data_IF_890568023886
#
_entry.id   IF_890568023886
#
_cell.length_a   1.000
_cell.length_b   1.000
_cell.length_c   1.000
_cell.angle_alpha   90.00
_cell.angle_beta   90.00
_cell.angle_gamma   90.00
#
_symmetry.space_group_name_H-M   'P 1'
#
loop_
_entity.id
_entity.type
_entity.pdbx_description
1 polymer ?
#
# COMPACT_ATOMS: atom_id res chain seq x y z
N UNK A 1 -8.84 4.75 2.82
CA UNK A 1 -11.14 3.98 2.32
C UNK A 1 -11.60 4.64 1.67
N UNK A 2 -11.53 5.62 1.69
CA UNK A 2 -12.41 6.56 0.81
C UNK A 2 -11.89 6.73 -0.95
N UNK A 3 -10.46 6.60 -0.56
CA UNK A 3 -9.56 6.61 -2.40
C UNK A 3 -9.38 5.09 -2.63
N UNK A 4 -9.66 3.93 -1.88
CA UNK A 4 -10.01 3.01 -2.56
C UNK A 4 -11.18 2.34 -3.05
N UNK A 5 -12.31 2.89 -2.33
CA UNK A 5 -14.19 3.28 -2.73
C UNK A 5 -14.00 3.95 -4.31
N UNK A 6 -13.71 5.02 -4.23
CA UNK A 6 -13.90 5.43 -5.47
C UNK A 6 -12.75 4.91 -6.72
N UNK A 7 -11.91 4.73 -6.49
CA UNK A 7 -10.96 3.91 -7.38
C UNK A 7 -11.91 2.61 -8.08
N UNK A 8 -12.46 2.11 -6.87
CA UNK A 8 -13.23 0.74 -7.50
C UNK A 8 -14.46 0.93 -7.87
N UNK A 9 -14.91 2.07 -7.82
CA UNK A 9 -16.46 2.25 -8.85
C UNK A 9 -15.79 3.02 -10.09
N UNK A 10 -14.66 3.96 -10.30
CA UNK A 10 -14.06 4.56 -11.63
C UNK A 10 -13.45 3.07 -11.94
N UNK A 11 -12.70 2.01 -11.57
CA UNK A 11 -11.97 1.23 -12.39
C UNK A 11 -12.61 -0.52 -12.83
N UNK A 12 -13.69 -0.57 -11.43
CA UNK A 12 -14.04 -1.90 -11.32
C UNK A 12 -13.66 -2.73 -10.65
N UNK A 13 -12.52 -2.98 -11.15
CA UNK A 13 -11.50 -4.37 -10.07
C UNK A 13 -9.97 -3.92 -10.04
N UNK A 14 -9.60 -3.40 -8.80
CA UNK A 14 -8.46 -2.92 -7.98
C UNK A 14 -8.15 -4.00 -7.19
N UNK A 15 -6.95 -4.25 -7.22
CA UNK A 15 -6.05 -5.17 -6.55
C UNK A 15 -5.19 -4.29 -5.33
N UNK A 16 -5.52 -4.83 -4.40
CA UNK A 16 -5.06 -4.32 -2.80
C UNK A 16 -3.71 -5.73 -2.52
N UNK A 17 -2.70 -5.01 -2.27
CA UNK A 17 -1.76 -6.33 -1.89
C UNK A 17 -1.96 -5.90 0.00
N UNK A 18 -3.05 -6.91 0.37
CA UNK A 18 -3.37 -7.57 1.85
C UNK A 18 -4.27 -6.38 2.07
N UNK A 19 -4.58 -5.86 3.50
CA UNK A 19 -5.70 -5.43 3.51
C UNK A 19 -6.03 -3.66 3.78
N UNK A 20 -6.89 -2.62 3.11
CA UNK A 20 -6.66 -1.38 3.30
C UNK A 20 -6.59 -0.86 4.60
N UNK A 21 -6.66 -1.30 5.62
CA UNK A 21 -7.11 -1.74 7.09
C UNK A 21 -7.24 -2.79 7.95
N UNK A 22 -6.84 -3.21 9.42
CA UNK A 22 -7.25 -3.85 9.97
C UNK A 22 -8.33 -3.72 10.32
N UNK A 23 -9.87 -3.76 9.37
CA UNK A 23 -10.99 -3.92 9.73
C UNK A 23 -11.99 -4.50 8.62
N UNK A 24 -11.86 -5.66 9.33
CA UNK A 24 -13.14 -6.76 7.97
C UNK A 24 -14.44 -6.24 8.05
N UNK A 25 -15.14 -5.48 8.69
CA UNK A 25 -16.03 -4.99 7.97
C UNK A 25 -15.81 -3.65 6.85
N UNK A 26 -14.98 -3.21 6.88
CA UNK A 26 -14.23 -2.15 5.95
C UNK A 26 -13.49 -3.09 4.61
N UNK A 27 -12.91 -3.92 4.65
CA UNK A 27 -12.69 -4.87 4.16
C UNK A 27 -13.99 -5.12 2.95
N UNK A 28 -14.78 -5.74 3.39
CA UNK A 28 -15.79 -6.72 3.03
C UNK A 28 -16.86 -5.32 2.01
N UNK A 29 -16.96 -4.47 2.24
CA UNK A 29 -17.69 -3.47 1.88
C UNK A 29 -16.66 -2.65 0.93
N UNK A 30 -15.75 -2.98 0.93
CA UNK A 30 -14.36 -2.85 -0.08
C UNK A 30 -14.59 -3.59 -0.97
N UNK A 31 -15.02 -5.11 -0.56
CA UNK A 31 -14.50 -6.11 -1.85
C UNK A 31 -16.33 -6.43 -3.16
N UNK A 32 -17.25 -5.87 -1.95
CA UNK A 32 -18.86 -5.16 -2.53
C UNK A 32 -18.33 -4.10 -4.07
N UNK A 33 -17.63 -3.48 -3.44
CA UNK A 33 -16.93 -2.26 -4.01
C UNK A 33 -16.18 -2.17 -5.28
N UNK A 34 -15.37 -3.39 -5.53
CA UNK A 34 -14.80 -4.35 -6.82
C UNK A 34 -13.36 -4.34 -6.28
N UNK A 35 -12.88 -3.88 -5.21
CA UNK A 35 -12.30 -4.47 -4.51
C UNK A 35 -11.21 -5.98 -4.62
N UNK A 36 -10.17 -6.35 -4.86
CA UNK A 36 -9.56 -7.70 -4.73
C UNK A 36 -8.24 -7.92 -3.70
N UNK A 37 -8.65 -8.46 -2.45
CA UNK A 37 -6.90 -8.34 -1.68
C UNK A 37 -6.28 -9.72 -2.11
N UNK A 38 -5.15 -9.46 -2.48
CA UNK A 38 -3.83 -10.42 -3.17
C UNK A 38 -3.16 -10.11 -2.16
N UNK A 39 -2.14 -11.18 -2.21
CA UNK A 39 -0.49 -11.43 -1.23
C UNK A 39 0.31 -11.40 -2.00
N UNK A 40 0.06 -11.42 -3.29
CA UNK A 40 1.35 -11.12 -4.82
C UNK A 40 0.99 -10.52 -5.65
N UNK A 41 1.94 -9.83 -6.32
CA UNK A 41 1.74 -8.81 -7.52
C UNK A 41 1.38 -9.83 -8.31
N UNK A 42 2.10 -10.91 -8.74
CA UNK A 42 1.07 -11.65 -9.96
C UNK A 42 0.42 -12.09 -10.29
N UNK A 43 -1.09 -11.82 -9.00
CA UNK A 43 -2.11 -12.11 -9.38
C UNK A 43 -3.21 -10.85 -9.95
N UNK A 44 -2.21 -9.93 -10.09
CA UNK A 44 -3.09 -9.22 -10.74
C UNK A 44 -2.57 -8.51 -12.06
N UNK A 45 -3.85 -9.07 -13.30
CA UNK A 45 -4.29 -8.98 -14.30
C UNK A 45 -3.43 -7.87 -15.22
N UNK A 46 -3.31 -7.65 -16.44
CA UNK A 46 -2.78 -7.05 -17.22
C UNK A 46 -3.50 -5.33 -17.14
N UNK A 47 -2.95 -4.51 -17.23
CA UNK A 47 -3.65 -3.56 -17.51
C UNK A 47 -5.16 -3.03 -16.08
N UNK A 48 -5.00 -3.76 -15.01
CA UNK A 48 -5.62 -3.17 -13.58
C UNK A 48 -4.89 -2.96 -12.73
N UNK A 49 -5.55 -1.61 -11.76
CA UNK A 49 -4.75 -1.15 -10.94
C UNK A 49 -4.39 -1.80 -9.66
N UNK A 50 -3.05 -1.52 -9.22
CA UNK A 50 -2.63 -2.26 -7.76
C UNK A 50 -3.03 -0.74 -7.18
N UNK A 51 -3.21 -1.38 -5.89
CA UNK A 51 -3.66 -0.29 -4.95
C UNK A 51 -2.55 -0.83 -3.72
N UNK A 52 -1.52 0.07 -3.48
CA UNK A 52 -0.66 -0.02 -1.97
C UNK A 52 -2.00 1.15 -0.98
N UNK A 53 -1.72 -0.14 0.41
CA UNK A 53 -1.93 0.33 1.65
C UNK A 53 -1.73 1.32 2.69
N UNK A 54 -2.97 1.85 3.36
CA UNK A 54 -2.75 2.70 4.25
C UNK A 54 -1.16 2.70 5.04
N UNK A 55 -0.99 1.24 5.48
CA UNK A 55 0.16 1.18 6.48
C UNK A 55 1.37 1.50 5.92
N UNK A 56 2.11 1.72 4.68
CA UNK A 56 2.76 1.45 3.56
C UNK A 56 3.20 0.10 2.78
N UNK A 57 4.13 0.24 1.97
CA UNK A 57 5.03 -0.94 1.43
C UNK A 57 6.18 -0.67 1.03
N UNK A 58 6.81 -2.15 1.55
CA UNK A 58 8.54 -1.87 1.07
C UNK A 58 8.35 -1.64 -0.06
N UNK A 59 10.18 -0.98 -0.07
CA UNK A 59 10.55 -0.42 -1.45
C UNK A 59 10.40 -1.89 -2.57
N UNK A 60 11.00 -2.87 -2.08
CA UNK A 60 11.10 -3.97 -3.45
C UNK A 60 9.78 -4.22 -4.33
N UNK A 61 8.79 -3.70 -3.68
CA UNK A 61 7.40 -3.94 -4.72
C UNK A 61 7.05 -3.15 -4.60
N UNK A 62 7.28 -1.82 -4.46
CA UNK A 62 6.98 -0.53 -5.92
C UNK A 62 8.17 -0.88 -6.64
N UNK A 63 9.19 -1.11 -6.67
CA UNK A 63 10.00 -1.61 -7.75
C UNK A 63 9.42 -2.49 -8.76
N UNK A 64 8.97 -3.83 -8.08
CA UNK A 64 8.01 -4.60 -8.47
C UNK A 64 6.94 -4.76 -9.42
N UNK A 65 6.14 -3.44 -9.02
CA UNK A 65 4.72 -2.97 -9.34
C UNK A 65 5.28 -2.12 -10.95
N UNK A 66 6.34 -1.49 -10.60
CA UNK A 66 6.56 -0.41 -11.75
C UNK A 66 7.22 -1.35 -12.73
N UNK A 67 8.37 -2.39 -12.60
CA UNK A 67 8.76 -3.06 -13.87
C UNK A 67 7.26 -3.75 -14.39
N UNK A 68 6.50 -4.08 -13.91
CA UNK A 68 5.04 -4.87 -14.26
C UNK A 68 4.68 -3.57 -14.97
N UNK A 69 4.68 -2.40 -15.54
CA UNK A 69 4.23 -1.37 -16.04
C UNK A 69 2.53 -1.27 -15.49
N UNK A 70 1.97 -1.40 -14.01
CA UNK A 70 0.99 -1.60 -13.38
C UNK A 70 0.83 0.05 -13.10
N UNK A 71 -0.74 0.04 -13.09
CA UNK A 71 -1.17 1.59 -12.57
C UNK A 71 -1.01 1.65 -11.25
N UNK A 72 -0.10 2.06 -10.08
CA UNK A 72 -0.29 2.25 -8.96
C UNK A 72 -1.05 3.45 -7.96
N UNK A 73 -1.49 2.89 -7.16
CA UNK A 73 -2.43 4.14 -6.77
C UNK A 73 -2.15 3.96 -4.76
N UNK A 74 -1.52 4.68 -4.61
CA UNK A 74 -0.91 4.84 -3.10
C UNK A 74 -2.04 5.50 -2.48
N UNK A 75 -2.42 4.02 -1.28
CA UNK A 75 -3.54 4.67 -0.71
C UNK A 75 -2.78 4.86 1.17
N UNK A 76 -1.45 5.33 1.26
CA UNK A 76 -0.46 5.37 2.71
C UNK A 76 -0.61 6.98 2.51
N UNK A 77 -0.82 6.30 4.52
CA UNK A 77 -1.64 7.18 5.30
C UNK A 77 -0.09 8.35 5.17
N UNK A 78 -0.43 9.76 5.46
CA UNK A 78 0.10 10.67 4.86
C UNK A 78 1.32 11.14 6.25
N UNK A 79 0.46 10.53 7.07
CA UNK A 79 1.33 11.05 8.57
C UNK A 79 2.82 9.21 8.43
N UNK A 80 2.53 8.39 7.60
CA UNK A 80 3.57 7.35 7.59
C UNK A 80 4.25 7.80 6.54
N UNK A 81 3.77 7.97 5.52
CA UNK A 81 4.61 9.23 3.99
C UNK A 81 5.42 10.21 4.90
N UNK A 82 5.07 10.72 5.85
CA UNK A 82 5.72 12.18 6.77
C UNK A 82 7.14 11.31 7.18
N UNK A 83 6.73 10.35 8.24
CA UNK A 83 7.89 9.36 8.55
C UNK A 83 8.79 8.52 8.25
N UNK A 84 8.40 8.41 6.58
CA UNK A 84 9.65 7.66 5.80
C UNK A 84 9.86 9.31 5.38
N UNK A 85 9.31 10.20 4.71
CA UNK A 85 10.52 11.05 4.37
C UNK A 85 11.77 11.79 5.40
N UNK A 86 11.02 11.63 6.78
CA UNK A 86 11.75 12.13 7.62
C UNK A 86 13.20 11.17 8.29
N UNK A 87 12.70 9.80 8.07
CA UNK A 87 13.80 8.89 8.17
C UNK A 87 14.62 9.06 6.96
N UNK A 88 14.18 9.14 5.74
CA UNK A 88 15.29 9.20 4.48
C UNK A 88 16.30 10.51 4.48
N UNK A 89 15.25 11.56 5.28
CA UNK A 89 15.97 12.68 5.75
C UNK A 89 17.17 12.23 6.18
N UNK A 90 16.85 12.04 7.58
CA UNK A 90 17.88 12.01 8.51
C UNK A 90 19.37 10.60 8.16
N UNK A 91 19.20 9.67 7.42
CA UNK A 91 19.69 8.25 6.72
C UNK A 91 20.40 9.40 5.62
N UNK A 92 20.29 10.64 4.87
CA UNK A 92 21.04 11.34 3.95
C UNK A 92 21.91 11.72 4.89
N UNK A 93 21.22 12.29 5.85
CA UNK A 93 22.64 12.47 7.22
C UNK A 93 23.44 11.97 7.71
N UNK A 94 23.40 10.32 7.34
CA UNK A 94 23.96 9.69 7.80
C UNK A 94 24.23 9.67 9.42
N UNK A 95 23.06 9.68 10.07
CA UNK A 95 22.53 9.57 11.35
C UNK A 95 21.97 8.30 11.26
N UNK A 96 21.87 7.60 12.92
CA UNK A 96 21.46 6.77 13.16
C UNK A 96 20.27 7.09 13.31
N UNK A 97 19.29 5.87 13.14
CA UNK A 97 17.76 6.06 12.75
C UNK A 97 17.76 5.22 13.69
N UNK A 98 16.16 4.79 15.03
CA UNK A 98 15.96 3.90 16.09
C UNK A 98 14.54 4.08 15.66
N UNK A 99 13.79 3.04 14.69
CA UNK A 99 12.46 2.82 14.84
C UNK A 99 11.38 1.95 15.96
N UNK A 100 10.91 2.10 16.79
CA UNK A 100 9.96 1.81 17.93
C UNK A 100 8.52 0.98 17.30
N UNK A 101 8.60 -0.21 17.21
CA UNK A 101 7.63 -0.35 16.59
C UNK A 101 7.53 -2.26 17.06
N UNK A 102 6.06 -2.86 16.69
CA UNK A 102 6.02 -4.10 16.60
C UNK A 102 6.83 -5.01 15.41
N UNK A 103 7.71 -5.94 15.71
CA UNK A 103 8.90 -6.20 14.84
C UNK A 103 7.27 -7.31 14.05
N UNK A 104 7.91 -6.97 12.61
CA UNK A 104 7.01 -7.46 11.63
C UNK A 104 5.52 -7.24 11.21
N UNK A 105 5.58 -5.83 11.76
CA UNK A 105 4.10 -5.20 11.29
C UNK A 105 4.37 -4.37 10.30
N UNK A 106 3.16 -3.66 9.64
CA UNK A 106 3.55 -3.54 8.03
C UNK A 106 4.47 -2.27 7.74
N UNK A 107 3.76 -1.49 9.05
CA UNK A 107 4.65 -0.21 9.30
C UNK A 107 5.80 -0.02 9.62
N UNK A 108 5.99 -0.84 9.71
CA UNK A 108 8.16 -1.22 10.52
C UNK A 108 8.81 -1.36 9.37
N UNK A 109 8.37 -2.46 8.51
CA UNK A 109 8.82 -3.01 6.93
C UNK A 109 9.07 -2.04 6.52
N UNK A 110 7.85 -1.43 5.82
CA UNK A 110 7.71 -0.52 4.89
C UNK A 110 8.72 0.72 4.89
#
# INVERSE_FOLDING_TARGET
VDLAYKTAEKEGEVYMLGHIVHNENVVKELEKAGTKVINDLDKVPNGKPILFRAHGTVPKVWDEAEEKGTNIIDATCPLVTEIHEEARKLSAENRRIIIIGDHGHDEVNG
#
